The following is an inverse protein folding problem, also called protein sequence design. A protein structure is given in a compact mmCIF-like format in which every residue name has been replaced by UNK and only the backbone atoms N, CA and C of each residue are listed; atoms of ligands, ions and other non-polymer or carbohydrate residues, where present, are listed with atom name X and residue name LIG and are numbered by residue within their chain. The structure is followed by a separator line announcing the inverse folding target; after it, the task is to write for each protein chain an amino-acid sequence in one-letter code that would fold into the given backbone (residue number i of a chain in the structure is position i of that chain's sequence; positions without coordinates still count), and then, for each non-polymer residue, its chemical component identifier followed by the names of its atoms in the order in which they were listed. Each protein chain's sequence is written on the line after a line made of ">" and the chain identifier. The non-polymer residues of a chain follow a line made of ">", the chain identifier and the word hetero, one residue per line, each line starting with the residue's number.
data_IF_145816152697
#
_entry.id   IF_145816152697
#
_cell.length_a   1.000
_cell.length_b   1.000
_cell.length_c   1.000
_cell.angle_alpha   90.00
_cell.angle_beta   90.00
_cell.angle_gamma   90.00
#
_symmetry.space_group_name_H-M   'P 1'
#
loop_
_entity.id
_entity.type
_entity.pdbx_description
1 polymer ?
#
# COMPACT_ATOMS: atom_id res chain seq x y z
N UNK A 1 6.86 18.95 -25.04
CA UNK A 1 6.11 17.78 -23.68
C UNK A 1 7.34 16.45 -23.51
N UNK A 2 7.94 16.92 -22.44
CA UNK A 2 8.76 16.21 -21.98
C UNK A 2 8.66 15.92 -20.79
N UNK A 3 7.92 14.54 -20.34
CA UNK A 3 7.59 14.12 -19.15
C UNK A 3 8.41 13.23 -18.31
N UNK A 4 9.21 13.50 -17.27
CA UNK A 4 9.68 12.05 -16.83
C UNK A 4 11.18 12.63 -16.54
N UNK A 5 11.86 13.12 -15.66
CA UNK A 5 13.23 13.04 -15.36
C UNK A 5 12.43 12.90 -13.21
N UNK A 6 12.83 11.72 -13.31
CA UNK A 6 12.72 11.09 -11.95
C UNK A 6 14.09 11.81 -11.10
N UNK A 7 14.58 12.27 -11.43
CA UNK A 7 15.76 13.11 -10.19
C UNK A 7 15.31 14.05 -9.50
N UNK A 8 13.55 14.33 -9.38
CA UNK A 8 14.24 16.16 -9.24
C UNK A 8 12.52 15.59 -8.05
N UNK A 9 12.22 14.82 -7.81
CA UNK A 9 11.17 14.66 -6.57
C UNK A 9 12.41 14.26 -5.80
N UNK A 10 11.82 15.58 -4.46
CA UNK A 10 12.14 15.71 -3.46
C UNK A 10 12.07 14.86 -2.40
N UNK A 11 12.57 14.00 -1.61
CA UNK A 11 12.46 12.69 -0.55
C UNK A 11 11.40 13.87 0.71
N UNK A 12 10.54 12.61 0.84
CA UNK A 12 9.77 13.14 1.83
C UNK A 12 10.04 14.13 2.93
N UNK A 13 11.01 13.84 3.51
CA UNK A 13 11.76 14.31 4.56
C UNK A 13 12.23 15.92 4.43
N UNK A 14 12.03 16.00 3.03
CA UNK A 14 13.09 17.56 2.47
C UNK A 14 11.73 18.40 1.67
N UNK A 15 10.15 17.62 1.77
CA UNK A 15 9.09 18.96 1.63
C UNK A 15 9.01 20.11 2.15
N UNK A 16 8.80 21.28 2.32
CA UNK A 16 8.11 22.07 3.21
C UNK A 16 7.03 21.13 4.23
N UNK A 17 7.15 21.25 5.42
CA UNK A 17 6.48 21.03 6.55
C UNK A 17 4.91 21.51 6.51
N UNK A 18 3.83 20.80 5.81
CA UNK A 18 2.38 21.74 5.71
C UNK A 18 2.40 21.50 7.49
N UNK A 19 2.63 22.37 7.88
CA UNK A 19 2.44 22.42 9.26
C UNK A 19 1.80 23.96 9.01
N UNK A 20 0.65 24.25 9.34
CA UNK A 20 -0.58 23.97 10.63
C UNK A 20 -1.09 24.16 10.28
N UNK A 21 -2.25 24.00 8.74
CA UNK A 21 -3.88 24.16 8.27
C UNK A 21 -4.03 23.19 7.52
N UNK A 22 -3.58 22.39 6.79
CA UNK A 22 -3.74 21.44 5.81
C UNK A 22 -3.94 20.00 5.99
N UNK A 23 -5.18 19.66 5.80
CA UNK A 23 -5.29 17.73 5.75
C UNK A 23 -4.06 17.00 4.78
N UNK A 24 -3.93 16.20 5.65
CA UNK A 24 -2.23 15.51 5.07
C UNK A 24 -2.49 14.99 3.90
N UNK A 25 -3.78 14.56 3.81
CA UNK A 25 -4.55 13.96 2.27
C UNK A 25 -4.05 15.29 1.07
N UNK A 26 -3.76 16.29 1.18
CA UNK A 26 -3.83 17.09 0.43
C UNK A 26 -2.38 17.48 -0.27
N UNK A 27 -2.27 17.32 -1.47
CA UNK A 27 -0.84 16.74 -1.90
C UNK A 27 -0.06 15.67 -1.75
N UNK A 28 -0.28 14.90 -0.61
CA UNK A 28 -0.05 13.61 -0.83
C UNK A 28 0.27 12.85 -2.26
N UNK A 29 0.94 11.85 -2.40
CA UNK A 29 1.73 11.03 -3.26
C UNK A 29 1.24 9.68 -2.68
N UNK A 30 0.35 8.91 -3.19
CA UNK A 30 -0.28 7.83 -2.78
C UNK A 30 0.31 7.01 -3.82
N UNK A 31 1.01 5.88 -3.66
CA UNK A 31 1.41 4.79 -4.29
C UNK A 31 0.40 3.78 -3.85
N UNK A 32 -0.29 3.37 -4.75
CA UNK A 32 -1.57 1.99 -5.11
C UNK A 32 -0.74 0.97 -5.19
N UNK A 33 -1.32 -0.20 -4.36
CA UNK A 33 -0.57 -1.71 -4.93
C UNK A 33 -2.06 -2.16 -5.13
N UNK A 34 -1.88 -3.23 -5.38
CA UNK A 34 -2.91 -4.41 -6.00
C UNK A 34 -2.25 -5.57 -5.50
N UNK A 35 -2.70 -5.94 -4.35
CA UNK A 35 -2.04 -7.09 -3.75
C UNK A 35 -1.52 -8.52 -4.54
N UNK A 36 -2.57 -8.85 -5.22
CA UNK A 36 -2.77 -9.95 -5.98
C UNK A 36 -1.45 -10.02 -7.32
N UNK A 37 -1.31 -8.86 -7.60
CA UNK A 37 0.00 -8.61 -8.49
C UNK A 37 1.22 -8.02 -8.14
N UNK A 38 1.30 -7.67 -7.24
CA UNK A 38 2.33 -7.13 -6.88
C UNK A 38 3.52 -8.22 -6.09
N UNK A 39 3.19 -8.80 -5.03
CA UNK A 39 4.77 -10.02 -5.16
C UNK A 39 3.89 -11.15 -4.31
N UNK A 40 3.83 -12.07 -4.77
CA UNK A 40 3.69 -13.46 -4.10
C UNK A 40 4.87 -14.32 -3.48
N UNK A 41 4.99 -14.04 -2.51
CA UNK A 41 5.71 -14.71 -1.15
C UNK A 41 5.21 -16.58 -1.01
N UNK A 42 4.36 -16.37 -1.20
CA UNK A 42 3.88 -18.26 -1.52
C UNK A 42 4.38 -19.07 -2.32
N UNK A 43 5.05 -18.75 -3.52
CA UNK A 43 5.32 -18.92 -4.90
C UNK A 43 4.08 -19.65 -5.39
N UNK A 44 2.82 -19.59 -5.31
CA UNK A 44 1.74 -20.34 -5.56
C UNK A 44 0.90 -19.40 -6.78
N UNK A 45 2.08 -18.15 -7.16
CA UNK A 45 1.34 -16.94 -8.46
C UNK A 45 0.67 -16.26 -8.16
N UNK A 46 0.03 -15.81 -7.09
CA UNK A 46 -0.66 -14.87 -6.41
C UNK A 46 0.06 -13.72 -5.98
N UNK A 47 -0.04 -12.64 -5.96
CA UNK A 47 0.52 -11.79 -4.60
C UNK A 47 -0.09 -12.12 -3.62
N UNK A 48 0.62 -11.49 -2.10
CA UNK A 48 -0.05 -11.79 -0.97
C UNK A 48 0.08 -10.49 -0.08
N UNK A 49 -0.27 -10.48 1.13
CA UNK A 49 -0.40 -9.57 2.79
C UNK A 49 1.48 -9.95 2.89
N UNK A 50 2.10 -10.76 3.05
CA UNK A 50 3.52 -10.99 3.24
C UNK A 50 4.14 -10.47 2.56
N UNK A 51 3.73 -10.18 0.84
CA UNK A 51 4.32 -9.96 -0.17
C UNK A 51 4.55 -8.56 0.09
N UNK A 52 3.44 -7.99 -0.08
CA UNK A 52 2.75 -6.23 0.68
C UNK A 52 3.82 -6.03 1.73
N UNK A 53 3.75 -6.54 2.30
CA UNK A 53 4.67 -6.39 4.00
C UNK A 53 6.32 -6.29 3.66
N UNK A 54 6.59 -7.25 2.74
CA UNK A 54 8.40 -7.40 2.23
C UNK A 54 8.60 -6.36 1.33
N UNK A 55 7.35 -5.72 0.27
CA UNK A 55 8.02 -4.21 -0.30
C UNK A 55 7.35 -3.34 0.42
N UNK A 56 7.27 -3.15 1.44
CA UNK A 56 6.79 -1.63 2.31
C UNK A 56 8.06 -0.76 2.08
N UNK A 57 9.54 -1.47 2.06
CA UNK A 57 10.59 -0.78 2.20
C UNK A 57 11.41 -0.25 1.20
N UNK A 58 10.94 -0.96 -0.04
CA UNK A 58 11.08 -0.28 -1.41
C UNK A 58 10.07 0.66 -1.39
N UNK A 59 8.91 0.74 -1.48
CA UNK A 59 7.89 1.65 -1.73
C UNK A 59 8.18 3.13 -0.68
N UNK A 60 8.49 2.91 0.19
CA UNK A 60 9.23 3.88 1.07
C UNK A 60 10.15 4.99 0.40
N UNK A 61 11.04 3.96 -0.09
CA UNK A 61 12.28 4.39 -0.94
C UNK A 61 11.74 5.37 -1.87
N UNK A 62 10.86 5.15 -2.42
CA UNK A 62 9.98 6.27 -3.39
C UNK A 62 9.60 7.66 -2.96
N UNK A 63 9.67 7.97 -1.96
CA UNK A 63 9.39 8.87 -1.19
C UNK A 63 7.56 9.29 -1.19
N UNK A 64 6.96 8.57 -0.93
CA UNK A 64 5.66 8.10 -1.01
C UNK A 64 5.06 8.78 0.43
N UNK A 65 4.04 9.26 0.01
CA UNK A 65 3.23 9.66 1.62
C UNK A 65 2.20 8.21 2.55
N UNK A 66 1.57 7.81 1.33
CA UNK A 66 0.33 6.80 1.78
C UNK A 66 0.58 5.42 0.76
N UNK A 67 0.54 4.12 1.42
CA UNK A 67 0.03 3.17 0.30
C UNK A 67 -1.83 3.00 0.52
N UNK A 68 -2.19 2.65 -0.89
CA UNK A 68 -3.73 2.46 -0.93
C UNK A 68 -3.92 1.48 -1.29
N UNK A 69 -4.15 0.19 -0.68
CA UNK A 69 -4.40 -1.16 -0.90
C UNK A 69 -5.42 -1.37 -1.71
N UNK A 70 -5.95 -2.00 -3.07
CA UNK A 70 -7.13 -2.63 -3.75
C UNK A 70 -7.75 -3.50 -2.98
N UNK A 71 -8.45 -4.03 -2.94
CA UNK A 71 -9.44 -4.87 -2.17
C UNK A 71 -8.20 -6.14 -1.99
N UNK A 72 -8.52 -6.59 -0.43
CA UNK A 72 -8.13 -7.83 0.11
C UNK A 72 -9.03 -8.68 1.27
N UNK A 73 -10.26 -8.37 0.92
CA UNK A 73 -10.99 -8.63 2.00
C UNK A 73 -11.45 -9.91 1.63
N UNK A 74 -12.66 -10.88 2.64
CA UNK A 74 -13.06 -11.97 1.69
C UNK A 74 -13.91 -12.01 0.80
N UNK A 75 -13.57 -12.79 -0.18
CA UNK A 75 -14.48 -12.22 -1.76
C UNK A 75 -14.93 -13.76 -2.72
N UNK A 76 -15.76 -13.39 -3.60
CA UNK A 76 -16.23 -14.99 -4.11
C UNK A 76 -15.33 -14.79 -5.53
N UNK A 77 -14.08 -13.69 -5.76
CA UNK A 77 -13.27 -13.33 -6.57
C UNK A 77 -14.23 -13.16 -8.18
N UNK A 78 -15.01 -12.74 -8.22
CA UNK A 78 -16.02 -12.69 -9.59
C UNK A 78 -15.32 -11.34 -9.90
N UNK A 79 -15.36 -10.45 -9.70
CA UNK A 79 -14.80 -9.12 -9.91
C UNK A 79 -13.03 -8.44 -8.45
N UNK A 80 -12.60 -9.61 -8.69
CA UNK A 80 -10.68 -9.62 -7.91
C UNK A 80 -11.27 -9.22 -6.81
N UNK A 81 -12.10 -8.96 -5.79
CA UNK A 81 -12.19 -8.53 -4.70
C UNK A 81 -12.78 -7.37 -4.46
N UNK A 82 -13.83 -6.55 -5.61
CA UNK A 82 -14.32 -5.99 -5.39
C UNK A 82 -15.55 -6.39 -5.24
N UNK A 83 -16.12 -7.63 -5.26
CA UNK A 83 -17.06 -8.31 -5.14
C UNK A 83 -16.79 -8.90 -3.56
N UNK A 84 -17.19 -8.07 -2.72
CA UNK A 84 -16.60 -8.14 -1.05
C UNK A 84 -17.90 -9.24 -0.60
N UNK A 85 -17.73 -10.51 0.21
CA UNK A 85 -18.23 -11.28 0.81
C UNK A 85 -18.50 -10.87 2.58
N UNK A 86 -17.44 -10.81 3.03
CA UNK A 86 -17.05 -10.31 4.32
C UNK A 86 -16.01 -9.21 4.72
N UNK A 87 -16.69 -7.92 4.73
CA UNK A 87 -15.54 -6.60 4.87
C UNK A 87 -14.94 -6.63 6.73
N UNK A 88 -14.94 -7.60 7.40
CA UNK A 88 -14.30 -7.35 8.16
C UNK A 88 -12.92 -8.86 8.30
N UNK A 89 -13.23 -9.84 7.63
CA UNK A 89 -12.59 -10.91 7.05
C UNK A 89 -11.12 -10.48 5.97
N UNK A 90 -10.33 -10.68 5.63
CA UNK A 90 -9.26 -10.92 4.84
C UNK A 90 -9.55 -12.41 4.45
N UNK A 91 -9.18 -12.31 2.51
CA UNK A 91 -9.48 -13.34 1.90
C UNK A 91 -8.17 -14.43 2.05
N UNK A 92 -8.25 -15.65 2.29
CA UNK A 92 -7.49 -16.89 2.54
C UNK A 92 -6.43 -16.73 1.33
N UNK A 93 -6.77 -16.71 0.35
CA UNK A 93 -5.37 -16.38 -0.43
C UNK A 93 -4.75 -15.27 -0.37
N UNK A 94 -5.09 -14.08 -0.01
CA UNK A 94 -4.03 -13.17 0.69
C UNK A 94 -3.61 -13.05 1.90
N UNK A 95 -3.93 -13.89 2.86
CA UNK A 95 -3.02 -14.42 3.88
C UNK A 95 -4.20 -14.07 5.13
N UNK A 96 -3.67 -13.64 6.52
CA UNK A 96 -4.36 -13.43 7.64
C UNK A 96 -4.99 -12.16 8.09
N UNK A 97 -5.66 -11.87 8.84
CA UNK A 97 -5.80 -10.30 9.52
C UNK A 97 -4.57 -9.56 10.43
N UNK A 98 -3.99 -10.90 10.87
CA UNK A 98 -2.84 -10.34 12.08
C UNK A 98 -1.90 -10.11 10.53
N UNK A 99 -2.04 -10.66 9.56
CA UNK A 99 -0.61 -10.45 8.60
C UNK A 99 -0.97 -8.79 7.83
N UNK A 100 -2.25 -8.64 7.94
CA UNK A 100 -2.52 -6.93 7.84
C UNK A 100 -1.89 -6.38 9.04
N UNK A 101 -2.31 -7.05 10.38
CA UNK A 101 -2.09 -5.64 11.00
C UNK A 101 -0.44 -5.36 11.52
N UNK A 102 0.67 -6.12 10.81
CA UNK A 102 1.91 -6.15 10.78
C UNK A 102 2.25 -5.14 9.51
N UNK A 103 1.43 -5.19 8.37
CA UNK A 103 1.31 -4.27 7.64
C UNK A 103 1.24 -2.88 8.08
N UNK A 104 0.21 -2.72 8.90
CA UNK A 104 -0.43 -1.52 9.30
C UNK A 104 0.91 -0.80 10.32
N UNK A 105 1.70 -2.04 11.34
CA UNK A 105 2.73 -1.28 12.11
C UNK A 105 3.80 -1.21 11.27
N UNK A 106 3.92 -1.69 10.32
CA UNK A 106 5.41 -1.54 9.21
C UNK A 106 5.12 -0.29 8.71
N UNK A 107 4.00 -0.38 7.87
CA UNK A 107 3.77 1.47 7.27
C UNK A 107 4.13 2.64 8.16
N UNK A 108 3.09 2.40 9.11
CA UNK A 108 3.82 3.59 10.32
C UNK A 108 4.94 3.58 10.89
N UNK A 109 5.79 2.29 10.99
CA UNK A 109 7.03 3.19 11.57
C UNK A 109 7.73 3.34 10.17
N UNK A 110 8.11 3.46 9.13
CA UNK A 110 8.07 3.81 8.21
C UNK A 110 7.66 5.11 7.67
N UNK A 111 6.76 5.99 8.43
CA UNK A 111 5.78 7.16 7.91
C UNK A 111 4.82 7.01 7.05
N UNK A 112 4.75 6.12 6.53
CA UNK A 112 3.70 6.12 5.86
C UNK A 112 2.35 5.36 6.36
N UNK A 113 1.26 6.29 5.67
CA UNK A 113 -0.54 5.77 6.08
C UNK A 113 -0.53 4.73 5.19
N UNK A 114 -1.95 4.32 5.42
CA UNK A 114 -2.57 3.21 4.50
C UNK A 114 -3.79 3.54 4.79
N UNK A 115 -4.25 3.65 3.17
CA UNK A 115 -5.80 3.70 3.18
C UNK A 115 -6.44 2.19 2.39
#
# INVERSE_FOLDING_TARGET
>A
MNVLDAKNVMPASQRPDIADAQDWWRGAVIYQIYPRSFRDSSGDGVGDLTGVLNGLDYVATLGVDAVWLSPFFTSPMADFGYDVADYCGVDPIFGTLSDFDRIIEKAHRLGLKII
#
